data_IF_116211102647
#
_entry.id   IF_116211102647
#
_cell.length_a   1.000
_cell.length_b   1.000
_cell.length_c   1.000
_cell.angle_alpha   90.00
_cell.angle_beta   90.00
_cell.angle_gamma   90.00
#
_symmetry.space_group_name_H-M   'P 1'
#
loop_
_entity.id
_entity.type
_entity.pdbx_description
1 polymer ?
#
# COMPACT_ATOMS: atom_id res chain seq x y z
N UNK A 1 -15.35 8.92 -16.45
CA UNK A 1 -15.74 10.23 -15.81
C UNK A 1 -14.29 10.72 -15.11
N UNK A 2 -14.18 12.36 -15.26
CA UNK A 2 -13.20 12.88 -14.55
C UNK A 2 -12.72 12.53 -13.23
N UNK A 3 -13.27 12.45 -12.53
CA UNK A 3 -13.26 12.28 -10.94
C UNK A 3 -12.77 10.83 -10.68
N UNK A 4 -13.64 9.55 -11.36
CA UNK A 4 -12.90 8.17 -11.16
C UNK A 4 -11.20 7.89 -12.09
N UNK A 5 -11.19 8.61 -13.12
CA UNK A 5 -9.51 8.83 -13.57
C UNK A 5 -9.17 9.21 -12.39
N UNK A 6 -9.23 10.54 -12.11
CA UNK A 6 -8.32 11.07 -11.02
C UNK A 6 -7.99 10.14 -9.70
N UNK A 7 -9.25 9.39 -9.27
CA UNK A 7 -8.96 8.55 -7.83
C UNK A 7 -8.08 7.32 -8.25
N UNK A 8 -8.43 6.92 -9.80
CA UNK A 8 -7.21 5.80 -10.06
C UNK A 8 -5.94 6.30 -9.98
N UNK A 9 -5.72 7.25 -10.30
CA UNK A 9 -4.61 7.87 -10.52
C UNK A 9 -3.86 7.84 -9.48
N UNK A 10 -4.12 8.43 -7.99
CA UNK A 10 -4.06 8.94 -6.61
C UNK A 10 -4.01 7.40 -6.29
N UNK A 11 -4.68 6.59 -6.49
CA UNK A 11 -4.65 5.24 -5.90
C UNK A 11 -3.47 4.26 -6.37
N UNK A 12 -3.15 4.55 -7.69
CA UNK A 12 -2.17 4.03 -8.14
C UNK A 12 -0.57 4.47 -7.82
N UNK A 13 -0.60 5.64 -7.60
CA UNK A 13 0.15 6.63 -6.86
C UNK A 13 0.78 6.31 -5.61
N UNK A 14 -0.19 5.96 -5.01
CA UNK A 14 -0.30 5.66 -3.16
C UNK A 14 0.19 4.45 -2.98
N UNK A 15 -0.26 3.54 -4.24
CA UNK A 15 -0.38 1.83 -3.63
C UNK A 15 1.14 1.61 -2.92
N UNK A 16 2.86 1.38 -3.05
CA UNK A 16 3.53 1.52 -2.72
C UNK A 16 3.35 1.97 -1.02
N UNK A 17 3.35 3.24 -0.80
CA UNK A 17 3.13 3.43 0.10
C UNK A 17 2.40 3.10 1.50
N UNK A 18 0.92 2.33 0.71
CA UNK A 18 0.07 1.78 1.87
C UNK A 18 0.82 0.01 2.21
N UNK A 19 0.87 0.02 0.94
CA UNK A 19 1.56 -1.19 1.03
C UNK A 19 2.71 -1.73 2.19
N UNK A 20 4.02 -0.54 1.85
CA UNK A 20 4.76 -0.56 3.09
C UNK A 20 4.76 -0.13 4.38
N UNK A 21 3.27 0.74 4.54
CA UNK A 21 3.21 1.13 5.75
C UNK A 21 1.97 0.13 6.45
N UNK A 22 1.51 -0.59 6.01
CA UNK A 22 0.70 -1.76 6.67
C UNK A 22 1.77 -2.93 6.74
N UNK A 23 3.23 -2.83 6.35
CA UNK A 23 3.59 -4.25 6.68
C UNK A 23 4.95 -3.80 7.57
N UNK A 24 4.83 -2.39 7.83
CA UNK A 24 5.57 -1.90 9.01
C UNK A 24 5.42 -2.45 10.12
N UNK A 25 3.92 -2.78 10.51
CA UNK A 25 3.14 -2.91 11.47
C UNK A 25 3.53 -4.84 12.37
N UNK A 26 3.28 -5.31 10.80
CA UNK A 26 4.10 -6.63 11.19
C UNK A 26 3.43 -7.18 9.32
N UNK A 27 3.42 -8.58 9.61
CA UNK A 27 3.30 -9.06 8.12
C UNK A 27 1.76 -9.74 8.00
N UNK A 28 1.78 -9.55 6.46
CA UNK A 28 0.47 -9.55 6.13
C UNK A 28 0.02 -10.28 4.75
N UNK A 29 -1.00 -11.03 4.21
CA UNK A 29 -1.26 -11.76 2.93
C UNK A 29 -2.27 -10.50 2.04
N UNK A 30 -2.37 -10.49 0.99
CA UNK A 30 -2.71 -9.51 0.05
C UNK A 30 -3.99 -9.30 0.58
N UNK A 31 -5.31 -9.79 0.68
CA UNK A 31 -6.12 -9.49 1.02
C UNK A 31 -7.05 -9.42 2.21
N UNK A 32 -5.74 -9.73 3.37
CA UNK A 32 -5.47 -8.67 4.72
C UNK A 32 -5.08 -6.80 4.17
N UNK A 33 -4.52 -6.70 3.77
CA UNK A 33 -3.93 -5.48 2.85
C UNK A 33 -5.02 -4.54 2.17
N UNK A 34 -5.43 -5.73 1.58
CA UNK A 34 -6.61 -4.70 0.52
C UNK A 34 -7.44 -3.99 1.35
N UNK A 35 -8.33 -5.33 2.50
CA UNK A 35 -9.17 -5.00 3.59
C UNK A 35 -8.64 -3.98 4.34
N UNK A 36 -7.99 -3.86 5.09
CA UNK A 36 -6.81 -2.80 5.87
C UNK A 36 -7.28 -1.46 5.24
N UNK A 37 -6.64 -1.57 3.79
CA UNK A 37 -6.78 -0.06 3.58
C UNK A 37 -8.42 0.56 3.32
N UNK A 38 -9.21 -0.28 2.95
CA UNK A 38 -10.69 -0.18 2.61
C UNK A 38 -11.16 0.51 4.13
N UNK A 39 -10.92 -0.44 5.43
CA UNK A 39 -11.17 -0.24 6.56
C UNK A 39 -10.58 1.36 6.83
N UNK A 40 -9.50 1.56 7.18
CA UNK A 40 -8.75 2.46 7.83
C UNK A 40 -9.16 3.85 6.98
N UNK A 41 -9.63 3.42 5.95
CA UNK A 41 -9.64 5.29 5.05
C UNK A 41 -11.38 4.95 5.13
N UNK A 42 -11.66 4.46 5.46
CA UNK A 42 -13.90 4.80 5.75
C UNK A 42 -14.31 4.19 4.29
N UNK A 43 -13.64 3.41 3.56
CA UNK A 43 -14.38 2.86 1.93
C UNK A 43 -13.68 4.09 1.32
N UNK A 44 -12.43 5.35 1.91
CA UNK A 44 -12.09 6.67 0.38
C UNK A 44 -11.59 5.77 -0.27
N UNK A 45 -10.33 4.76 -0.08
CA UNK A 45 -9.22 4.03 -0.90
C UNK A 45 -9.67 2.79 -0.81
N UNK A 46 -9.98 2.25 -2.03
CA UNK A 46 -9.80 0.59 -2.10
C UNK A 46 -9.72 0.25 -3.14
N UNK A 47 -8.56 -1.34 -3.19
CA UNK A 47 -8.45 -1.38 -3.80
C UNK A 47 -8.70 -3.29 -3.95
N UNK A 48 -9.19 -3.73 -5.48
CA UNK A 48 -9.18 -5.20 -5.23
C UNK A 48 -7.69 -5.90 -5.36
N UNK A 49 -8.07 -6.92 -4.88
CA UNK A 49 -6.61 -7.70 -4.02
C UNK A 49 -6.09 -7.86 -5.06
N UNK A 50 -6.88 -8.37 -6.36
CA UNK A 50 -5.84 -8.59 -8.07
C UNK A 50 -5.29 -7.24 -8.27
N UNK A 51 -5.60 -6.09 -8.23
CA UNK A 51 -4.66 -4.92 -8.30
C UNK A 51 -3.79 -4.92 -7.56
N UNK A 52 -3.46 -5.18 -6.22
CA UNK A 52 -2.75 -5.10 -5.66
C UNK A 52 -1.53 -6.04 -5.84
N UNK A 53 -1.50 -6.91 -6.57
CA UNK A 53 -0.56 -7.91 -7.08
C UNK A 53 0.46 -7.56 -7.76
N UNK A 54 0.59 -6.67 -8.57
CA UNK A 54 1.85 -6.37 -9.57
C UNK A 54 2.53 -5.04 -8.70
N UNK A 55 1.63 -4.31 -7.73
CA UNK A 55 2.29 -4.07 -6.80
C UNK A 55 2.97 -4.42 -5.42
N UNK A 56 3.00 -5.55 -5.29
CA UNK A 56 3.70 -6.38 -4.66
C UNK A 56 4.86 -7.20 -4.72
N UNK A 57 4.37 -7.47 -6.39
CA UNK A 57 5.36 -8.34 -7.30
C UNK A 57 7.03 -7.02 -7.03
N UNK A 58 6.67 -5.97 -7.83
CA UNK A 58 7.25 -4.82 -8.11
C UNK A 58 8.01 -4.82 -6.58
N UNK A 59 7.65 -4.69 -5.51
CA UNK A 59 8.11 -4.38 -4.05
C UNK A 59 9.24 -5.43 -3.35
N UNK A 60 8.70 -6.57 -4.02
CA UNK A 60 9.46 -8.27 -3.84
C UNK A 60 10.36 -8.27 -4.44
N UNK A 61 10.62 -7.50 -5.76
CA UNK A 61 11.51 -7.73 -7.17
C UNK A 61 12.57 -6.55 -6.50
N UNK A 62 12.31 -5.46 -5.70
CA UNK A 62 13.01 -4.41 -5.28
C UNK A 62 13.86 -4.71 -4.05
N UNK A 63 13.41 -6.09 -3.64
CA UNK A 63 13.52 -6.48 -2.44
C UNK A 63 13.27 -5.81 -1.05
N UNK A 64 11.98 -4.46 -1.42
CA UNK A 64 11.19 -3.86 -0.28
C UNK A 64 10.40 -4.74 0.70
N UNK A 65 10.26 -5.33 -0.21
CA UNK A 65 9.34 -6.80 1.08
C UNK A 65 9.39 -8.47 0.76
N UNK A 66 9.62 -9.25 1.36
CA UNK A 66 9.55 -10.30 0.89
C UNK A 66 8.12 -11.52 1.42
N UNK A 67 7.90 -12.39 0.23
CA UNK A 67 6.97 -13.19 0.29
C UNK A 67 7.22 -14.63 0.80
N UNK A 68 6.46 -15.12 1.48
CA UNK A 68 6.33 -16.64 1.92
C UNK A 68 5.28 -16.97 1.61
N UNK A 69 4.89 -18.37 1.54
CA UNK A 69 4.00 -19.13 1.45
C UNK A 69 3.75 -20.22 2.94
N UNK A 70 2.38 -19.63 3.13
CA UNK A 70 1.82 -20.39 4.44
C UNK A 70 1.08 -21.50 4.17
N UNK A 71 1.29 -22.58 4.45
CA UNK A 71 -0.17 -23.47 4.66
C UNK A 71 -0.57 -24.07 6.05
N UNK A 72 -1.31 -24.17 6.27
CA UNK A 72 -2.48 -24.37 7.28
C UNK A 72 -3.09 -25.48 7.27
N UNK A 73 -3.30 -26.93 7.68
CA UNK A 73 -4.32 -28.19 7.54
C UNK A 73 -5.74 -27.39 7.28
N UNK A 74 -6.40 -27.75 6.40
CA UNK A 74 -7.77 -27.34 5.46
C UNK A 74 -7.67 -25.79 5.21
N UNK A 75 -6.79 -25.66 5.42
CA UNK A 75 -6.96 -24.20 4.51
C UNK A 75 -6.12 -24.12 2.93
N UNK A 76 -6.37 -23.04 2.07
CA UNK A 76 -5.60 -22.17 1.05
C UNK A 76 -4.83 -21.89 1.63
N UNK A 77 -3.60 -22.30 0.66
CA UNK A 77 -2.45 -21.87 0.76
C UNK A 77 -2.35 -20.27 0.31
N UNK A 78 -1.62 -19.93 1.75
CA UNK A 78 -1.78 -17.64 1.16
C UNK A 78 -0.16 -17.48 1.00
N UNK A 79 -0.05 -17.01 0.45
CA UNK A 79 1.32 -15.71 0.96
C UNK A 79 1.49 -14.49 1.71
N UNK A 80 2.49 -14.42 2.51
CA UNK A 80 2.26 -13.53 3.28
C UNK A 80 3.42 -13.02 3.46
N UNK A 81 3.53 -11.62 3.42
CA UNK A 81 4.65 -10.18 3.17
C UNK A 81 5.01 -9.77 4.19
N UNK A 82 6.27 -9.63 4.19
CA UNK A 82 7.09 -8.84 4.83
C UNK A 82 7.65 -7.85 4.95
N UNK A 83 7.62 -6.57 5.50
CA UNK A 83 8.72 -5.56 5.49
C UNK A 83 10.17 -6.09 5.73
N UNK A 84 11.43 -5.68 4.47
CA UNK A 84 12.47 -5.58 4.92
C UNK A 84 13.29 -4.28 5.33
N UNK A 85 14.52 -4.69 6.20
CA UNK A 85 15.18 -3.72 6.29
C UNK A 85 15.00 -2.43 5.33
N UNK A 86 15.61 -2.73 3.84
CA UNK A 86 15.94 -1.66 2.88
C UNK A 86 14.27 -0.76 3.03
N UNK A 87 13.02 -2.01 2.69
CA UNK A 87 11.64 -1.05 2.78
C UNK A 87 11.72 -0.53 4.00
N UNK A 88 11.96 -0.69 5.01
CA UNK A 88 11.66 0.40 6.09
C UNK A 88 12.30 1.65 5.50
N UNK A 89 13.82 1.98 5.28
CA UNK A 89 14.61 3.01 5.00
C UNK A 89 13.59 3.76 3.51
N UNK A 90 13.28 3.16 2.52
CA UNK A 90 12.17 3.20 1.81
C UNK A 90 11.10 4.00 2.38
N UNK A 91 10.27 3.28 3.09
CA UNK A 91 8.86 4.18 3.61
C UNK A 91 9.37 5.42 4.49
N UNK A 92 10.09 5.08 5.01
CA UNK A 92 10.80 6.62 6.04
C UNK A 92 11.10 7.62 4.58
N UNK A 93 11.32 7.57 3.37
CA UNK A 93 11.81 8.75 2.60
C UNK A 93 10.46 8.78 1.69
N UNK A 94 9.72 7.53 1.72
CA UNK A 94 8.13 8.01 1.43
C UNK A 94 7.55 9.04 1.84
N UNK A 95 7.69 8.68 3.14
CA UNK A 95 6.16 9.63 4.33
C UNK A 95 6.87 11.01 4.55
N UNK A 96 8.38 10.93 4.01
CA UNK A 96 9.02 12.45 4.24
C UNK A 96 8.41 13.33 2.63
N UNK A 97 8.49 12.63 1.49
CA UNK A 97 7.99 12.92 0.48
C UNK A 97 6.82 13.43 -0.04
N UNK A 98 5.68 12.31 0.20
CA UNK A 98 4.38 12.49 0.33
C UNK A 98 3.81 13.76 1.67
N UNK A 99 4.60 13.36 2.60
CA UNK A 99 4.05 14.63 3.89
C UNK A 99 4.56 16.23 3.01
N UNK A 100 5.34 16.23 2.33
CA UNK A 100 5.57 17.66 2.04
C UNK A 100 4.74 17.74 0.26
N UNK A 101 4.16 16.78 -0.12
CA UNK A 101 3.90 17.02 -1.55
C UNK A 101 2.26 17.24 -0.86
N UNK A 102 1.32 16.69 0.26
CA UNK A 102 0.42 17.19 0.81
C UNK A 102 -0.14 18.12 1.10
N UNK A 103 1.07 18.82 2.19
CA UNK A 103 1.47 20.23 2.52
C UNK A 103 1.37 21.16 1.86
N UNK A 104 2.32 21.33 0.27
CA UNK A 104 2.12 21.78 -0.75
C UNK A 104 0.74 22.07 -1.22
N UNK A 105 -0.15 21.04 -1.50
CA UNK A 105 -1.12 20.93 -2.36
C UNK A 105 -2.19 21.93 -1.20
N UNK A 106 -2.13 21.45 0.25
CA UNK A 106 -3.08 22.17 0.56
C UNK A 106 -2.45 23.85 0.68
N UNK A 107 -1.94 24.04 0.71
CA UNK A 107 -0.91 25.64 0.85
C UNK A 107 -1.88 26.04 -0.67
N UNK A 108 -1.96 25.47 -1.79
CA UNK A 108 -2.20 25.95 -3.16
C UNK A 108 -3.97 25.93 -3.14
N UNK A 109 -4.03 24.77 -3.18
CA UNK A 109 -5.24 24.46 -3.52
C UNK A 109 -6.04 24.13 -2.05
N UNK A 110 -5.61 24.83 -1.12
CA UNK A 110 -6.61 24.69 0.34
C UNK A 110 -7.72 23.42 0.13
N UNK A 111 -6.92 22.25 0.36
CA UNK A 111 -7.35 21.16 0.64
C UNK A 111 -7.73 21.13 1.70
N UNK A 112 -8.80 20.76 2.72
CA UNK A 112 -8.61 20.16 3.72
C UNK A 112 -8.70 18.48 3.99
N UNK A 113 -8.39 19.06 5.09
CA UNK A 113 -7.91 16.84 5.59
C UNK A 113 -8.76 17.04 6.74
#
# INVERSE_FOLDING_TARGET
>A
MPTQRLEQELKRGSAELLVLALLEEHERHGYEIARLIAERSAGAITFHVTSLYPTLYRLEEKGLIEGRWVEKPGQRRRRMYRLTPGGRGVLAKQRITWGAFVAALHRIARIQV
#
